data_IF_889971374591
#
_entry.id   IF_889971374591
#
_cell.length_a   1.000
_cell.length_b   1.000
_cell.length_c   1.000
_cell.angle_alpha   90.00
_cell.angle_beta   90.00
_cell.angle_gamma   90.00
#
_symmetry.space_group_name_H-M   'P 1'
#
loop_
_entity.id
_entity.type
_entity.pdbx_description
1 polymer ?
#
# COMPACT_ATOMS: atom_id res chain seq x y z
N UNK A 1 -1.33 16.29 8.86
CA UNK A 1 -2.52 14.32 8.12
C UNK A 1 -1.81 14.63 6.80
N UNK A 2 -1.07 13.96 6.45
CA UNK A 2 -1.09 13.51 4.79
C UNK A 2 -1.97 12.15 4.73
N UNK A 3 -2.37 12.40 3.44
CA UNK A 3 -3.57 11.68 3.08
C UNK A 3 -3.31 11.26 1.37
N UNK A 4 -3.07 9.99 1.51
CA UNK A 4 -3.51 9.64 -0.68
C UNK A 4 -4.56 8.85 -0.57
N UNK A 5 -4.64 8.77 -1.87
CA UNK A 5 -6.36 8.15 -2.18
C UNK A 5 -5.76 7.44 -3.46
N UNK A 6 -4.96 6.21 -3.22
CA UNK A 6 -4.66 4.69 -4.27
C UNK A 6 -5.64 3.85 -4.10
N UNK A 7 -6.15 2.82 -5.15
CA UNK A 7 -6.36 1.47 -5.12
C UNK A 7 -5.22 0.76 -4.78
N UNK A 8 -3.86 1.02 -5.20
CA UNK A 8 -3.00 0.20 -5.14
C UNK A 8 -2.81 -0.43 -2.88
N UNK A 9 -2.72 -1.54 -3.03
CA UNK A 9 -2.22 -2.24 -2.13
C UNK A 9 -1.15 -2.30 -1.29
N UNK A 10 -0.33 -1.86 -1.91
CA UNK A 10 1.22 -1.51 -1.68
C UNK A 10 1.03 -0.42 -0.72
N UNK A 11 0.60 0.51 -1.07
CA UNK A 11 1.14 1.74 -0.47
C UNK A 11 0.09 1.68 1.07
N UNK A 12 -0.61 0.41 1.73
CA UNK A 12 -1.02 0.06 3.20
C UNK A 12 0.07 0.36 3.75
N UNK A 13 1.07 0.13 3.23
CA UNK A 13 2.57 0.12 3.59
C UNK A 13 2.80 1.45 4.17
N UNK A 14 2.93 2.54 4.02
CA UNK A 14 3.02 3.88 4.11
C UNK A 14 2.11 4.24 5.47
N UNK A 15 1.09 3.74 5.52
CA UNK A 15 0.22 4.14 6.33
C UNK A 15 1.06 3.93 8.04
N UNK A 16 0.60 5.24 8.65
CA UNK A 16 1.37 5.36 9.93
C UNK A 16 0.68 6.52 10.94
N UNK A 17 0.05 6.01 12.48
CA UNK A 17 -0.76 5.87 12.99
C UNK A 17 -2.06 6.72 12.26
N UNK A 18 -2.60 8.05 12.97
CA UNK A 18 -3.07 8.83 12.43
C UNK A 18 -2.94 10.39 11.48
N UNK A 19 -1.23 9.86 11.62
CA UNK A 19 -0.38 10.80 10.64
C UNK A 19 -0.12 10.71 8.91
N UNK A 20 -0.30 9.84 8.98
CA UNK A 20 -0.28 9.22 7.33
C UNK A 20 -1.36 8.20 7.36
N UNK A 21 -2.36 8.72 6.68
CA UNK A 21 -3.59 7.69 5.70
C UNK A 21 -3.90 7.50 4.66
N UNK A 22 -4.72 6.42 4.52
CA UNK A 22 -4.94 6.09 2.96
C UNK A 22 -6.69 6.33 3.16
N UNK A 23 -6.80 7.01 2.06
CA UNK A 23 -8.26 7.63 1.67
C UNK A 23 -8.79 6.83 0.64
N UNK A 24 -9.90 5.95 0.76
CA UNK A 24 -10.21 5.17 0.19
C UNK A 24 -11.49 6.29 -0.98
N UNK A 25 -11.11 6.95 -1.90
CA UNK A 25 -12.39 8.06 -2.70
C UNK A 25 -14.07 7.56 -2.62
N UNK A 26 -13.99 6.36 -2.78
CA UNK A 26 -15.31 5.81 -3.81
C UNK A 26 -16.43 5.18 -2.27
N UNK A 27 -15.38 4.67 -0.90
CA UNK A 27 -15.97 4.39 0.03
C UNK A 27 -15.92 6.09 1.05
N UNK A 28 -15.55 7.35 0.39
CA UNK A 28 -15.20 8.09 1.07
C UNK A 28 -14.62 7.93 3.20
N UNK A 29 -13.62 6.80 2.92
CA UNK A 29 -13.54 6.16 4.27
C UNK A 29 -11.59 6.54 4.33
N UNK A 30 -11.55 7.04 5.76
CA UNK A 30 -10.03 6.77 6.20
C UNK A 30 -9.78 5.57 6.55
N UNK A 31 -8.57 4.89 5.92
CA UNK A 31 -7.62 4.07 6.77
C UNK A 31 -6.41 4.26 7.70
N UNK A 32 -6.65 4.50 8.62
CA UNK A 32 -5.09 4.21 9.76
C UNK A 32 -4.74 2.75 9.50
N UNK A 33 -4.02 2.91 10.57
CA UNK A 33 -3.19 1.49 10.90
C UNK A 33 -4.52 0.76 11.40
N UNK A 34 -5.18 0.86 12.42
CA UNK A 34 -6.66 0.48 12.38
C UNK A 34 -7.15 -0.21 11.32
N UNK A 35 -7.38 0.43 10.16
CA UNK A 35 -8.38 0.08 9.37
C UNK A 35 -6.86 -0.52 8.08
N UNK A 36 -6.01 -0.70 8.42
CA UNK A 36 -5.15 -1.45 7.47
C UNK A 36 -5.31 -3.18 8.25
N UNK A 37 -5.22 -3.46 9.60
CA UNK A 37 -5.17 -4.39 10.62
C UNK A 37 -6.26 -4.66 9.89
N UNK A 38 -7.58 -4.23 10.23
CA UNK A 38 -9.14 -5.11 9.73
C UNK A 38 -8.87 -5.44 8.48
N UNK A 39 -8.77 -4.63 7.26
CA UNK A 39 -8.79 -5.06 5.69
C UNK A 39 -8.06 -5.99 5.67
N UNK A 40 -6.68 -5.94 5.91
CA UNK A 40 -5.30 -7.13 5.48
C UNK A 40 -5.48 -7.89 6.69
N UNK A 41 -5.24 -8.12 8.30
CA UNK A 41 -5.28 -8.77 9.43
C UNK A 41 -3.55 -8.80 9.56
N UNK A 42 -3.30 -7.81 9.23
CA UNK A 42 -1.57 -7.32 9.15
C UNK A 42 -1.54 -5.73 9.30
N UNK A 43 -0.12 -5.62 10.16
CA UNK A 43 0.19 -4.57 10.28
C UNK A 43 0.41 -4.47 9.27
N UNK A 44 0.68 -2.35 8.90
CA UNK A 44 1.65 -1.82 7.77
C UNK A 44 2.70 -2.13 7.18
N UNK A 45 3.77 -2.51 8.33
CA UNK A 45 5.35 -3.02 7.99
C UNK A 45 4.95 -4.46 7.59
N UNK A 46 3.90 -4.94 7.97
CA UNK A 46 4.10 -6.35 7.17
C UNK A 46 2.85 -6.78 5.93
N UNK A 47 2.79 -5.76 5.14
CA UNK A 47 2.64 -5.16 3.28
C UNK A 47 2.98 -6.45 2.81
N UNK A 48 3.86 -5.68 2.45
CA UNK A 48 5.32 -6.17 2.14
C UNK A 48 5.11 -7.72 1.80
N UNK A 49 5.42 -8.42 2.80
CA UNK A 49 4.90 -10.17 3.13
C UNK A 49 3.91 -10.71 2.72
N UNK A 50 3.01 -9.65 3.20
CA UNK A 50 1.81 -9.88 3.14
C UNK A 50 1.37 -10.15 1.60
N UNK A 51 2.03 -9.27 0.46
CA UNK A 51 1.56 -9.12 -0.98
C UNK A 51 2.26 -10.40 -1.69
N UNK A 52 3.61 -10.45 -0.57
CA UNK A 52 4.88 -11.45 -1.47
C UNK A 52 4.01 -12.69 -1.14
N UNK A 53 3.39 -13.01 -0.52
CA UNK A 53 2.74 -14.37 -0.27
C UNK A 53 1.41 -14.49 -1.39
N UNK A 54 0.68 -13.41 -0.73
CA UNK A 54 -0.68 -13.70 -1.66
C UNK A 54 -0.72 -13.55 -3.01
N UNK A 55 0.50 -12.44 -3.40
CA UNK A 55 0.44 -11.83 -5.26
C UNK A 55 -0.23 -10.95 -5.21
N UNK A 56 0.43 -10.05 -6.05
CA UNK A 56 -0.68 -9.36 -6.87
C UNK A 56 -0.74 -9.12 -8.34
N UNK A 57 -1.58 -9.30 -9.07
CA UNK A 57 -1.71 -9.57 -10.03
C UNK A 57 -1.87 -7.99 -10.72
N UNK A 58 -2.03 -7.33 -10.32
CA UNK A 58 -1.67 -5.69 -10.89
C UNK A 58 -0.35 -5.47 -11.17
N UNK A 59 0.64 -6.29 -10.77
CA UNK A 59 2.39 -5.57 -10.28
C UNK A 59 2.87 -6.70 -11.08
N UNK A 60 1.91 -7.81 -11.44
CA UNK A 60 2.41 -9.21 -12.23
C UNK A 60 3.38 -10.51 -11.79
N UNK A 61 2.78 -10.12 -9.92
CA UNK A 61 3.85 -11.14 -9.49
C UNK A 61 2.14 -12.34 -8.41
N UNK A 62 2.18 -13.49 -8.71
CA UNK A 62 1.33 -14.71 -8.21
C UNK A 62 1.04 -14.48 -6.83
N UNK A 63 2.17 -14.44 -6.07
CA UNK A 63 2.88 -15.09 -4.82
C UNK A 63 2.78 -16.99 -5.06
N UNK A 64 2.53 -17.63 -3.40
CA UNK A 64 3.60 -18.89 -3.34
C UNK A 64 1.76 -19.73 -3.43
N UNK A 65 2.23 -20.94 -4.11
CA UNK A 65 1.22 -21.52 -4.39
C UNK A 65 0.68 -21.88 -2.84
N UNK A 66 -0.71 -22.00 -2.84
CA UNK A 66 -1.87 -22.23 -1.67
C UNK A 66 -1.72 -21.13 -0.76
N UNK A 67 -0.56 -19.69 -0.68
CA UNK A 67 -0.98 -19.26 0.05
C UNK A 67 -2.37 -18.14 -0.47
N UNK A 68 -3.16 -17.66 0.81
CA UNK A 68 -4.16 -16.79 0.29
C UNK A 68 -4.40 -15.62 1.19
N UNK A 69 -5.17 -14.67 0.90
CA UNK A 69 -5.90 -13.50 2.08
C UNK A 69 -5.95 -14.12 3.73
N UNK A 70 -6.82 -15.41 3.76
CA UNK A 70 -6.74 -15.29 5.32
C UNK A 70 -5.78 -16.29 6.00
N UNK A 71 -5.16 -17.22 5.62
CA UNK A 71 -3.89 -17.82 5.76
C UNK A 71 -2.85 -17.12 5.95
N UNK A 72 -2.79 -15.89 4.88
CA UNK A 72 -1.56 -14.71 5.06
C UNK A 72 -1.82 -14.17 6.37
N UNK A 73 -3.26 -13.40 6.40
CA UNK A 73 -3.22 -13.00 7.70
C UNK A 73 -2.92 -13.34 8.81
N UNK A 74 -3.58 -14.87 8.91
CA UNK A 74 -3.75 -15.14 10.11
C UNK A 74 -1.94 -15.82 10.67
N UNK A 75 -1.35 -15.99 9.54
CA UNK A 75 0.32 -16.48 9.77
C UNK A 75 0.99 -15.11 10.31
N UNK A 76 1.12 -14.22 9.18
CA UNK A 76 1.28 -13.16 9.39
C UNK A 76 1.17 -11.79 10.82
N UNK A 77 0.05 -12.03 10.50
CA UNK A 77 -0.68 -11.33 11.79
C UNK A 77 -0.28 -11.67 13.19
N UNK A 78 0.13 -13.01 13.20
CA UNK A 78 1.23 -13.40 14.83
C UNK A 78 2.70 -13.63 14.74
N UNK A 79 3.03 -13.27 13.20
CA UNK A 79 4.76 -13.72 12.92
C UNK A 79 5.57 -12.41 12.66
N UNK A 80 4.58 -11.41 12.33
CA UNK A 80 4.78 -10.18 11.45
C UNK A 80 5.37 -10.04 10.18
N UNK A 81 6.84 -11.00 10.00
CA UNK A 81 7.19 -11.27 8.87
C UNK A 81 8.00 -12.84 8.41
N UNK A 82 8.07 -12.51 7.38
CA UNK A 82 8.46 -13.88 6.52
C UNK A 82 9.60 -15.59 7.62
N UNK A 83 10.59 -14.24 8.25
CA UNK A 83 11.42 -14.84 8.33
C UNK A 83 11.58 -15.26 10.00
N UNK A 84 10.57 -14.90 10.56
CA UNK A 84 9.60 -15.14 11.68
C UNK A 84 8.98 -16.51 12.03
N UNK A 85 8.22 -16.89 10.55
CA UNK A 85 7.25 -17.85 10.53
C UNK A 85 8.47 -19.24 10.46
N UNK A 86 7.72 -20.05 12.15
CA UNK A 86 8.37 -21.41 11.89
C UNK A 86 8.59 -22.29 10.63
N UNK A 87 9.51 -22.83 10.50
CA UNK A 87 10.03 -23.76 9.14
C UNK A 87 8.24 -24.80 9.13
N UNK A 88 8.50 -25.57 10.16
CA UNK A 88 7.41 -26.53 10.47
C UNK A 88 5.91 -26.55 10.86
N UNK A 89 5.17 -26.51 9.86
CA UNK A 89 3.82 -26.41 10.38
C UNK A 89 3.42 -26.68 11.92
N UNK A 90 3.82 -27.97 12.34
CA UNK A 90 3.53 -28.29 13.77
C UNK A 90 3.66 -27.19 14.67
N UNK A 91 5.30 -26.12 14.77
CA UNK A 91 5.20 -25.29 15.64
C UNK A 91 4.77 -24.04 15.54
N UNK A 92 3.64 -23.92 14.37
CA UNK A 92 2.63 -22.38 13.93
C UNK A 92 1.49 -22.80 15.71
N UNK A 93 1.81 -21.40 15.89
CA UNK A 93 0.42 -21.20 17.57
C UNK A 93 -0.44 -20.53 16.49
N UNK A 94 -0.74 -20.92 15.36
CA UNK A 94 -2.28 -20.37 14.91
C UNK A 94 -2.70 -21.21 14.09
N UNK A 95 -4.15 -22.06 13.70
CA UNK A 95 -4.53 -22.65 13.30
C UNK A 95 -5.27 -22.47 11.45
N UNK A 96 -4.61 -22.88 10.68
CA UNK A 96 -4.94 -22.20 9.27
C UNK A 96 -4.99 -23.96 8.53
N UNK A 97 -5.84 -23.79 7.41
CA UNK A 97 -6.28 -24.86 6.66
C UNK A 97 -5.07 -25.43 6.44
N UNK A 98 -4.73 -26.71 5.56
CA UNK A 98 -3.76 -27.26 4.92
C UNK A 98 -2.50 -26.60 4.98
N UNK A 99 -2.08 -26.29 6.71
CA UNK A 99 -0.87 -25.68 7.06
C UNK A 99 0.68 -26.33 6.36
N UNK A 100 1.08 -28.02 7.11
CA UNK A 100 1.90 -28.39 6.19
C UNK A 100 2.22 -28.07 5.13
N UNK A 101 1.31 -28.05 4.19
CA UNK A 101 1.21 -27.29 2.65
C UNK A 101 1.90 -26.42 2.27
N UNK A 102 1.68 -25.24 3.10
CA UNK A 102 1.49 -23.84 3.35
C UNK A 102 2.89 -23.85 3.86
N UNK A 103 3.50 -24.55 4.78
CA UNK A 103 4.87 -24.46 5.10
C UNK A 103 6.32 -25.08 4.57
N UNK A 104 5.72 -26.39 3.66
CA UNK A 104 6.58 -26.99 2.30
C UNK A 104 6.72 -25.94 1.69
N UNK A 105 5.63 -25.05 0.99
CA UNK A 105 5.44 -24.02 -0.30
C UNK A 105 6.12 -22.89 0.36
N UNK A 106 6.49 -22.60 1.30
CA UNK A 106 6.99 -21.35 1.74
C UNK A 106 8.31 -21.71 1.97
N UNK A 107 8.83 -22.94 2.64
CA UNK A 107 10.84 -23.56 2.71
C UNK A 107 10.69 -23.68 1.30
N UNK A 108 10.22 -24.28 0.44
CA UNK A 108 10.50 -24.43 -1.02
C UNK A 108 10.78 -23.17 -2.19
N UNK A 109 9.81 -22.36 -1.97
CA UNK A 109 9.87 -20.63 -2.55
C UNK A 109 10.24 -19.75 -1.96
N UNK A 110 11.13 -19.45 -0.57
CA UNK A 110 11.60 -18.90 0.50
C UNK A 110 12.34 -17.64 -0.57
N UNK A 111 13.14 -18.04 -1.20
CA UNK A 111 13.86 -16.82 -2.00
C UNK A 111 13.27 -16.57 -3.32
N UNK A 112 12.07 -16.82 -3.59
CA UNK A 112 11.03 -16.19 -4.48
C UNK A 112 10.29 -15.60 -3.85
N UNK A 113 9.79 -15.95 -2.56
CA UNK A 113 8.83 -15.18 -1.51
C UNK A 113 9.81 -13.38 -1.03
N UNK A 114 10.95 -13.65 -0.85
CA UNK A 114 12.00 -12.60 -0.95
C UNK A 114 12.00 -11.77 -1.97
N UNK A 115 12.21 -12.23 -2.84
CA UNK A 115 12.22 -11.91 -4.30
C UNK A 115 10.30 -10.94 -4.50
N UNK A 116 9.84 -11.31 -4.71
CA UNK A 116 8.05 -10.98 -4.36
C UNK A 116 7.81 -9.30 -3.58
N UNK A 117 8.75 -9.93 -2.21
CA UNK A 117 8.66 -8.70 -1.30
C UNK A 117 9.40 -7.87 -1.65
N UNK A 118 10.52 -8.14 -2.13
CA UNK A 118 11.37 -6.89 -2.80
C UNK A 118 10.72 -6.36 -4.24
N UNK A 119 9.63 -6.51 -4.60
CA UNK A 119 9.17 -6.34 -5.51
C UNK A 119 7.79 -5.51 -5.00
N UNK A 120 7.43 -6.12 -4.13
CA UNK A 120 5.94 -5.16 -2.87
C UNK A 120 7.15 -3.91 -2.41
N UNK A 121 7.82 -3.91 -1.91
CA UNK A 121 8.50 -2.76 -1.12
C UNK A 121 8.51 -1.67 -1.32
N UNK A 122 7.85 -0.41 -0.83
CA UNK A 122 8.34 0.94 -1.72
C UNK A 122 9.53 1.57 -1.04
N UNK A 123 10.32 2.21 -1.78
CA UNK A 123 11.51 2.65 -1.91
C UNK A 123 11.27 3.87 -1.30
N UNK A 124 11.68 4.46 0.00
CA UNK A 124 11.46 5.64 0.80
C UNK A 124 12.89 6.53 1.15
N UNK A 125 14.02 5.72 0.69
CA UNK A 125 15.17 6.48 0.90
C UNK A 125 15.92 7.07 0.06
N UNK A 126 14.94 7.52 -1.19
CA UNK A 126 15.56 8.25 -2.80
C UNK A 126 14.25 8.95 -2.79
N UNK A 127 13.86 9.64 -2.15
CA UNK A 127 12.66 10.34 -2.22
C UNK A 127 12.76 11.17 -3.78
N UNK A 128 12.16 11.62 -4.60
CA UNK A 128 11.96 12.42 -5.39
C UNK A 128 11.90 13.50 -5.13
N UNK A 129 11.77 14.45 -3.77
CA UNK A 129 11.00 15.51 -3.37
C UNK A 129 11.77 15.69 -1.79
N UNK A 130 11.94 16.37 -1.13
CA UNK A 130 13.21 16.54 -0.41
C UNK A 130 12.06 17.00 1.19
N UNK A 131 10.71 17.74 0.68
CA UNK A 131 9.61 18.17 1.70
C UNK A 131 7.93 17.60 0.95
N UNK A 132 7.23 17.73 1.68
CA UNK A 132 6.05 17.56 1.26
C UNK A 132 5.53 19.47 1.24
N UNK A 133 6.09 19.87 1.56
CA UNK A 133 6.03 21.21 1.38
C UNK A 133 6.37 21.97 -0.59
N UNK A 134 7.57 21.31 -0.85
CA UNK A 134 7.65 21.41 -1.85
C UNK A 134 6.47 21.11 -3.07
N UNK A 135 5.89 20.73 -2.88
CA UNK A 135 4.74 20.27 -3.86
C UNK A 135 3.06 20.40 -2.89
N UNK A 136 3.13 21.69 -1.89
CA UNK A 136 2.15 22.67 -1.97
C UNK A 136 2.16 23.57 -2.92
N UNK A 137 0.17 23.20 -3.47
CA UNK A 137 0.09 24.08 -4.46
C UNK A 137 0.23 25.63 -3.83
N UNK A 138 0.44 26.14 -5.15
CA UNK A 138 0.72 27.45 -4.52
C UNK A 138 -0.43 28.57 -5.14
N UNK A 139 -0.95 28.08 -6.29
CA UNK A 139 -1.96 28.63 -7.57
C UNK A 139 -1.37 28.02 -8.53
N UNK A 140 -2.02 29.03 -9.42
CA UNK A 140 -1.49 28.52 -11.05
C UNK A 140 -0.78 29.53 -11.18
N UNK A 141 0.39 28.96 -12.05
CA UNK A 141 1.52 29.69 -12.58
C UNK A 141 0.89 30.81 -13.09
N UNK A 142 1.73 32.12 -13.90
CA UNK A 142 1.55 33.38 -14.31
C UNK A 142 0.98 32.68 -16.07
N UNK A 143 1.57 31.38 -16.55
CA UNK A 143 1.11 31.26 -17.90
C UNK A 143 -0.22 30.46 -17.64
N UNK A 144 -0.21 30.42 -17.23
CA UNK A 144 -2.02 29.41 -16.71
C UNK A 144 -3.12 30.11 -17.95
N UNK A 145 -3.01 31.42 -17.77
CA UNK A 145 -4.09 31.76 -18.57
C UNK A 145 -3.75 32.44 -19.84
N UNK A 146 -2.43 32.16 -20.26
CA UNK A 146 -2.49 32.41 -21.46
C UNK A 146 -2.62 30.62 -22.31
N UNK A 147 -2.23 29.92 -21.54
CA UNK A 147 -2.33 28.18 -21.90
C UNK A 147 -3.55 28.09 -21.92
N UNK A 148 -4.87 28.65 -21.09
CA UNK A 148 -5.96 28.23 -21.48
C UNK A 148 -6.82 28.89 -22.55
N UNK A 149 -6.19 30.02 -22.93
CA UNK A 149 -6.77 31.13 -24.03
C UNK A 149 -6.43 30.04 -25.34
N UNK A 150 -5.11 29.67 -25.68
CA UNK A 150 -4.08 29.18 -26.54
C UNK A 150 -4.96 27.56 -26.89
N UNK A 151 -4.85 26.89 -25.54
CA UNK A 151 -5.92 25.64 -25.81
C UNK A 151 -7.70 25.54 -25.72
N UNK A 152 -8.07 27.23 -25.53
CA UNK A 152 -9.60 26.89 -25.95
C UNK A 152 -10.37 26.68 -25.05
N UNK A 153 -9.97 26.67 -23.21
CA UNK A 153 -9.56 26.01 -22.15
C UNK A 153 -10.06 27.26 -21.27
N UNK A 154 -11.27 28.19 -21.52
CA UNK A 154 -10.66 29.36 -20.79
C UNK A 154 -11.97 28.99 -19.36
N UNK A 155 -12.91 28.21 -19.25
CA UNK A 155 -13.36 27.82 -18.48
C UNK A 155 -12.99 27.58 -16.89
N UNK A 156 -11.63 27.09 -17.40
CA UNK A 156 -10.75 26.47 -16.15
C UNK A 156 -10.13 27.61 -14.94
N UNK A 157 -10.22 28.50 -15.77
CA UNK A 157 -10.09 30.48 -15.09
C UNK A 157 -10.71 30.10 -13.71
N UNK A 158 -11.85 30.64 -14.10
CA UNK A 158 -13.30 30.62 -13.25
C UNK A 158 -13.24 29.53 -12.41
N UNK A 159 -13.06 28.02 -12.75
CA UNK A 159 -12.98 26.93 -12.19
C UNK A 159 -12.21 26.83 -11.13
N UNK A 160 -10.84 27.70 -11.22
CA UNK A 160 -9.94 27.80 -10.11
C UNK A 160 -9.84 28.88 -9.55
N UNK A 161 -10.60 29.79 -10.04
CA UNK A 161 -10.24 31.10 -8.92
C UNK A 161 -11.53 31.15 -7.75
N UNK A 162 -12.55 30.20 -8.10
CA UNK A 162 -13.34 29.90 -7.07
C UNK A 162 -12.76 28.57 -5.65
N UNK A 163 -11.64 27.60 -6.12
CA UNK A 163 -10.89 27.17 -5.12
C UNK A 163 -10.04 27.61 -4.80
N UNK A 164 -9.55 29.04 -5.08
CA UNK A 164 -8.57 29.58 -3.91
C UNK A 164 -9.39 30.63 -2.80
N UNK A 165 -10.68 30.64 -2.92
CA UNK A 165 -11.24 31.63 -2.39
C UNK A 165 -11.51 30.44 -0.81
N UNK A 166 -11.65 29.25 -0.54
CA UNK A 166 -12.19 28.42 0.40
C UNK A 166 -10.67 27.76 0.88
N UNK A 167 -9.56 28.46 1.11
CA UNK A 167 -8.44 28.22 1.83
C UNK A 167 -7.75 28.84 2.75
#
# INVERSE_FOLDING_TARGET
MSTFAPRDKDLAQCVRNDRVVQLDRRAQQLRNEAGVLDRFGVMPASIPDYLALVGDSADGYPGLPGWGERSTAAILGLYGHLEAVPPNAADWQVKVRSAERLATALQESFKLALLFRDLATLRTKEPAIASPDEVHWRGVTPSFEEACQRLDAAYLIDRLAIKGSES
#
